data_IF_384723692427
#
_entry.id   IF_384723692427
#
_cell.length_a   1.000
_cell.length_b   1.000
_cell.length_c   1.000
_cell.angle_alpha   90.00
_cell.angle_beta   90.00
_cell.angle_gamma   90.00
#
_symmetry.space_group_name_H-M   'P 1'
#
loop_
_entity.id
_entity.type
_entity.pdbx_description
1 polymer ?
#
# COMPACT_ATOMS: atom_id res chain seq x y z
N UNK A 1 3.02 14.67 19.15
CA UNK A 1 2.23 14.06 17.65
C UNK A 1 1.00 13.96 17.36
N UNK A 2 0.67 12.38 18.04
CA UNK A 2 -0.57 11.43 17.67
C UNK A 2 -1.39 12.41 18.42
N UNK A 3 -1.55 12.30 20.10
CA UNK A 3 -2.59 13.30 20.47
C UNK A 3 -3.47 14.45 19.64
N UNK A 4 -2.53 15.23 19.16
CA UNK A 4 -2.35 16.53 18.54
C UNK A 4 -3.29 15.73 16.52
N UNK A 5 -3.17 15.09 16.39
CA UNK A 5 -3.48 14.86 15.02
C UNK A 5 -4.98 13.99 15.47
N UNK A 6 -4.80 13.37 16.15
CA UNK A 6 -6.29 12.24 16.78
C UNK A 6 -7.46 13.31 17.42
N UNK A 7 -7.04 14.47 18.20
CA UNK A 7 -8.09 15.34 18.59
C UNK A 7 -8.64 16.63 17.33
N UNK A 8 -7.73 16.68 16.19
CA UNK A 8 -8.33 17.46 15.61
C UNK A 8 -8.95 16.97 14.93
N UNK A 9 -8.92 15.53 14.41
CA UNK A 9 -9.62 14.85 13.44
C UNK A 9 -11.05 14.55 14.00
N UNK A 10 -11.02 14.62 15.76
CA UNK A 10 -12.25 14.44 16.56
C UNK A 10 -12.67 15.50 15.83
N UNK A 11 -11.96 16.50 16.41
CA UNK A 11 -12.98 18.05 15.96
C UNK A 11 -13.09 18.11 14.62
N UNK A 12 -13.00 17.54 13.90
CA UNK A 12 -13.27 17.43 12.44
C UNK A 12 -12.38 19.00 11.42
N UNK A 13 -11.73 19.20 12.27
CA UNK A 13 -10.08 20.38 11.40
C UNK A 13 -9.32 19.37 10.73
N UNK A 14 -9.94 19.25 9.57
CA UNK A 14 -9.04 17.66 8.83
C UNK A 14 -7.76 18.45 7.83
N UNK A 15 -7.74 19.67 7.56
CA UNK A 15 -6.77 20.71 6.91
C UNK A 15 -5.49 20.94 8.13
N UNK A 16 -6.38 20.94 9.42
CA UNK A 16 -4.95 21.15 10.31
C UNK A 16 -4.28 19.93 11.16
N UNK A 17 -5.49 18.62 11.06
CA UNK A 17 -4.90 17.53 11.07
C UNK A 17 -3.72 17.07 10.32
N UNK A 18 -3.84 17.21 9.07
CA UNK A 18 -2.77 17.11 8.06
C UNK A 18 -1.56 17.13 7.98
N UNK A 19 -1.18 18.47 8.44
CA UNK A 19 -0.02 18.75 8.81
C UNK A 19 0.56 18.09 10.15
N UNK A 20 0.24 17.54 10.89
CA UNK A 20 0.11 16.83 11.62
C UNK A 20 0.17 15.49 11.87
N UNK A 21 -0.25 14.51 11.49
CA UNK A 21 -0.69 13.12 10.80
C UNK A 21 0.39 12.74 9.93
N UNK A 22 0.48 13.80 8.99
CA UNK A 22 1.51 13.36 8.03
C UNK A 22 2.75 13.40 8.46
N UNK A 23 3.33 13.67 8.87
CA UNK A 23 4.56 13.91 9.53
C UNK A 23 5.04 12.51 10.32
N UNK A 24 3.47 12.12 11.19
CA UNK A 24 4.13 10.83 11.90
C UNK A 24 4.28 9.71 11.39
N UNK A 25 4.51 9.20 10.27
CA UNK A 25 5.06 8.34 9.80
C UNK A 25 6.44 8.43 9.63
N UNK A 26 7.13 9.82 9.26
CA UNK A 26 8.08 10.65 9.12
C UNK A 26 8.52 9.52 10.88
N UNK A 27 8.45 10.87 11.93
CA UNK A 27 9.08 10.99 12.67
C UNK A 27 9.32 9.17 13.21
N UNK A 28 7.69 8.25 13.48
CA UNK A 28 8.28 7.18 13.79
C UNK A 28 9.74 6.39 12.81
N UNK A 29 9.51 6.32 11.96
CA UNK A 29 10.51 5.62 11.06
C UNK A 29 11.73 6.30 11.53
N UNK A 30 12.22 7.47 11.57
CA UNK A 30 12.92 8.45 12.15
C UNK A 30 13.86 7.62 13.63
N UNK A 31 12.79 7.82 14.48
CA UNK A 31 12.69 7.02 15.82
C UNK A 31 13.02 5.62 15.69
N UNK A 32 12.47 4.89 14.58
CA UNK A 32 12.64 3.42 14.83
C UNK A 32 14.31 2.98 14.42
N UNK A 33 14.63 3.91 13.57
CA UNK A 33 15.78 3.92 12.80
C UNK A 33 17.09 4.49 13.75
N UNK A 34 17.10 5.52 14.76
CA UNK A 34 17.71 5.56 15.36
C UNK A 34 18.12 4.49 16.24
N UNK A 35 16.48 3.89 17.26
CA UNK A 35 17.16 2.88 17.76
C UNK A 35 17.57 1.47 17.43
N UNK A 36 16.88 1.22 16.48
CA UNK A 36 17.42 0.10 15.90
C UNK A 36 18.82 0.15 15.37
N UNK A 37 19.39 1.01 14.67
CA UNK A 37 21.15 1.75 14.30
C UNK A 37 20.96 1.23 12.58
N UNK A 38 20.03 0.98 11.85
CA UNK A 38 20.16 0.79 10.40
C UNK A 38 18.64 1.54 10.05
N UNK A 39 18.99 1.61 8.44
CA UNK A 39 17.59 2.24 7.68
C UNK A 39 17.05 1.45 7.55
N UNK A 40 15.25 1.78 7.80
CA UNK A 40 14.50 0.97 7.64
C UNK A 40 13.58 1.16 6.55
N UNK A 41 13.69 0.06 5.52
CA UNK A 41 12.59 0.09 4.49
C UNK A 41 11.24 0.21 4.84
N UNK A 42 10.25 1.13 4.60
CA UNK A 42 8.95 1.54 5.06
C UNK A 42 7.85 1.01 3.95
N UNK A 43 8.37 0.17 3.20
CA UNK A 43 7.84 -0.59 1.99
C UNK A 43 7.65 -2.07 2.88
N UNK A 44 8.88 -2.55 3.83
CA UNK A 44 8.97 -3.85 4.56
C UNK A 44 9.89 -3.33 5.21
N UNK A 45 9.65 -3.22 6.55
CA UNK A 45 10.17 -3.07 8.17
C UNK A 45 11.45 -3.99 8.43
N UNK A 46 11.04 -4.95 7.50
CA UNK A 46 12.70 -6.33 7.84
C UNK A 46 12.94 -6.35 7.15
N UNK A 47 13.18 -5.33 5.91
CA UNK A 47 14.22 -5.25 5.35
C UNK A 47 14.86 -3.52 5.70
N UNK A 48 16.31 -3.60 4.85
CA UNK A 48 17.00 -2.44 4.99
C UNK A 48 16.69 -1.37 3.60
N UNK A 49 16.96 0.26 3.85
CA UNK A 49 16.69 1.06 2.54
C UNK A 49 18.37 1.44 2.25
N UNK A 50 18.61 0.68 1.18
CA UNK A 50 19.95 0.81 0.99
C UNK A 50 20.48 1.92 -0.06
N UNK A 51 18.96 2.47 -0.46
CA UNK A 51 18.57 3.63 -1.70
C UNK A 51 18.11 4.59 -1.37
N UNK A 52 17.87 5.65 -2.27
CA UNK A 52 16.74 6.35 -2.31
C UNK A 52 15.48 5.74 -2.38
N UNK A 53 14.05 5.80 -1.98
CA UNK A 53 13.08 4.82 -2.50
C UNK A 53 13.25 3.32 -2.07
N UNK A 54 14.26 2.81 -1.27
CA UNK A 54 14.27 1.69 -0.68
C UNK A 54 14.20 0.23 -1.93
N UNK A 55 14.19 0.25 -2.94
CA UNK A 55 14.44 -0.53 -4.14
C UNK A 55 15.08 0.12 -5.23
N UNK A 56 16.26 -0.39 -5.55
CA UNK A 56 17.06 -0.35 -6.90
C UNK A 56 16.21 -0.52 -8.26
N UNK A 57 15.63 0.50 -9.13
CA UNK A 57 14.86 0.05 -9.87
C UNK A 57 15.94 0.64 -11.32
N UNK A 58 17.10 0.94 -10.87
CA UNK A 58 17.76 1.14 -12.44
C UNK A 58 17.98 0.56 -13.12
N UNK A 59 17.92 -0.71 -13.29
CA UNK A 59 17.94 -1.98 -14.45
C UNK A 59 16.63 -1.57 -15.27
N UNK A 60 14.99 -1.40 -14.63
CA UNK A 60 14.27 -1.19 -14.97
C UNK A 60 13.56 0.26 -15.51
N UNK A 61 14.29 1.48 -15.05
CA UNK A 61 14.50 2.88 -15.77
C UNK A 61 15.42 2.48 -16.67
N UNK A 62 16.80 1.68 -16.86
CA UNK A 62 17.28 1.57 -17.91
C UNK A 62 16.81 0.86 -19.38
N UNK A 63 16.17 -0.05 -18.67
CA UNK A 63 15.10 -1.14 -20.09
C UNK A 63 14.24 -0.05 -20.78
N UNK A 64 13.30 0.38 -20.19
CA UNK A 64 11.70 1.08 -20.34
C UNK A 64 12.78 2.55 -21.02
N UNK A 65 13.78 2.88 -20.66
CA UNK A 65 14.52 4.23 -22.03
C UNK A 65 15.12 3.52 -22.89
N UNK A 66 15.57 2.35 -23.02
CA UNK A 66 16.16 1.94 -24.76
C UNK A 66 14.91 2.83 -25.62
N UNK A 67 16.00 2.64 -27.01
CA UNK A 67 15.03 3.49 -28.22
C UNK A 67 14.82 2.00 -28.71
N UNK A 68 15.08 0.90 -28.47
CA UNK A 68 14.24 -0.39 -29.11
C UNK A 68 12.92 -0.38 -28.41
N UNK A 69 13.04 -0.37 -27.13
CA UNK A 69 11.58 -0.73 -26.59
C UNK A 69 10.67 0.24 -26.86
N UNK A 70 11.51 1.77 -26.60
CA UNK A 70 10.21 2.63 -27.28
C UNK A 70 9.51 2.68 -28.67
N UNK A 71 10.48 1.93 -29.46
CA UNK A 71 9.84 2.09 -30.95
C UNK A 71 8.93 0.73 -30.80
N UNK A 72 9.21 -0.41 -30.40
CA UNK A 72 8.26 -0.90 -30.13
C UNK A 72 6.79 -0.84 -29.37
N UNK A 73 7.05 -0.06 -28.61
CA UNK A 73 6.15 0.63 -27.35
C UNK A 73 5.09 1.20 -28.25
N UNK A 74 5.81 1.89 -29.04
CA UNK A 74 5.13 3.48 -29.90
C UNK A 74 4.89 4.04 -28.91
N UNK A 75 5.83 4.89 -28.24
CA UNK A 75 5.80 5.99 -27.00
C UNK A 75 7.28 7.09 -27.77
N UNK A 76 7.55 7.16 -28.79
CA UNK A 76 8.10 8.18 -29.30
C UNK A 76 9.63 8.24 -28.32
N UNK A 77 9.80 9.66 -28.32
CA UNK A 77 10.85 9.70 -27.19
C UNK A 77 10.70 10.31 -25.77
N UNK A 78 9.68 10.02 -25.35
CA UNK A 78 9.29 10.35 -23.91
C UNK A 78 10.31 9.07 -23.21
N UNK A 79 10.93 10.00 -22.07
CA UNK A 79 11.52 9.72 -21.25
C UNK A 79 10.77 9.00 -19.56
N UNK A 80 10.96 7.81 -19.72
CA UNK A 80 10.34 7.13 -18.25
C UNK A 80 11.07 7.27 -16.60
N UNK A 81 9.85 7.57 -16.57
CA UNK A 81 10.70 7.71 -14.80
C UNK A 81 9.24 6.91 -14.12
N UNK A 82 9.87 6.47 -12.70
CA UNK A 82 8.73 5.69 -12.02
C UNK A 82 7.53 6.44 -11.22
N UNK A 83 8.52 7.43 -11.22
CA UNK A 83 7.57 8.86 -10.26
C UNK A 83 7.71 10.18 -10.60
N UNK A 84 6.47 10.81 -10.87
CA UNK A 84 6.85 12.04 -11.34
C UNK A 84 6.13 13.10 -9.64
N UNK A 85 7.44 13.61 -9.85
CA UNK A 85 7.52 14.94 -8.68
C UNK A 85 6.12 16.27 -9.62
N UNK A 86 6.35 16.18 -10.29
CA UNK A 86 5.53 17.16 -10.84
C UNK A 86 3.41 16.90 -10.63
N UNK A 87 3.41 15.30 -10.86
CA UNK A 87 2.17 14.86 -10.58
C UNK A 87 1.49 14.90 -9.22
N UNK A 88 2.82 14.48 -8.10
CA UNK A 88 2.21 14.53 -6.97
C UNK A 88 2.23 16.41 -6.35
N UNK A 89 3.16 17.27 -6.96
CA UNK A 89 3.06 18.70 -6.36
C UNK A 89 1.55 19.36 -7.05
N UNK A 90 0.63 18.87 -7.88
CA UNK A 90 -0.40 19.33 -8.50
C UNK A 90 -1.55 18.65 -7.80
N UNK A 91 -1.31 17.07 -6.39
CA UNK A 91 -2.16 16.50 -6.54
C UNK A 91 -1.87 16.49 -4.95
N UNK A 92 -1.41 17.54 -3.77
CA UNK A 92 -0.51 16.95 -2.58
C UNK A 92 -1.90 18.02 -1.91
N UNK A 93 -2.59 18.76 -2.21
CA UNK A 93 -4.14 19.14 -1.56
C UNK A 93 -5.33 18.51 -2.34
N UNK A 94 -4.79 17.36 -3.21
CA UNK A 94 -6.28 17.15 -3.57
C UNK A 94 -6.79 15.65 -2.48
N UNK A 95 -7.57 15.81 -1.77
CA UNK A 95 -7.88 15.00 -0.69
C UNK A 95 -8.75 14.21 -0.77
N UNK A 96 -8.66 12.44 -0.26
CA UNK A 96 -9.86 11.90 -0.64
C UNK A 96 -10.78 11.83 0.50
N UNK A 97 -11.64 12.25 0.81
CA UNK A 97 -12.87 13.05 1.79
C UNK A 97 -13.03 11.45 3.24
N UNK A 98 -13.83 11.23 2.01
CA UNK A 98 -14.27 9.27 2.68
C UNK A 98 -15.16 8.61 2.44
N UNK A 99 -14.60 7.34 2.20
CA UNK A 99 -15.67 6.07 1.73
C UNK A 99 -16.48 5.61 2.38
N UNK A 100 -16.59 6.34 3.71
CA UNK A 100 -17.23 5.98 5.17
C UNK A 100 -19.15 5.62 4.78
N UNK A 101 -19.79 6.62 3.60
CA UNK A 101 -20.97 6.95 3.13
C UNK A 101 -21.53 5.55 2.30
N UNK A 102 -20.61 5.10 1.59
CA UNK A 102 -20.49 3.72 0.43
C UNK A 102 -20.64 2.91 1.31
N UNK A 103 -20.27 2.12 2.81
CA UNK A 103 -20.07 1.17 3.51
C UNK A 103 -20.88 0.99 4.87
N UNK A 104 -21.43 -0.37 4.50
CA UNK A 104 -22.08 -0.71 5.97
C UNK A 104 -21.15 -0.88 7.28
N UNK A 105 -20.35 -0.46 8.31
CA UNK A 105 -19.41 -0.79 8.74
C UNK A 105 -19.85 -1.31 9.81
N UNK A 106 -20.99 -1.59 10.82
CA UNK A 106 -21.53 -1.64 11.69
C UNK A 106 -21.33 -3.31 11.47
N UNK A 107 -22.00 -4.15 10.35
CA UNK A 107 -21.80 -5.51 9.93
C UNK A 107 -20.60 -5.97 9.91
N UNK A 108 -19.70 -4.88 8.79
CA UNK A 108 -18.22 -5.47 8.63
C UNK A 108 -17.35 -5.54 10.24
N UNK A 109 -17.64 -4.60 11.08
CA UNK A 109 -16.90 -4.47 12.07
C UNK A 109 -17.26 -5.89 13.27
N UNK A 110 -18.80 -6.07 13.22
CA UNK A 110 -19.18 -7.24 13.89
C UNK A 110 -18.29 -9.11 13.30
N UNK A 111 -18.27 -8.86 12.12
CA UNK A 111 -17.61 -9.73 10.92
C UNK A 111 -15.89 -10.34 12.13
N UNK A 112 -16.17 -11.78 11.99
CA UNK A 112 -14.84 -12.62 12.41
C UNK A 112 -14.07 -12.72 11.28
N UNK A 113 -12.38 -12.68 11.33
CA UNK A 113 -11.43 -13.54 10.74
C UNK A 113 -11.64 -14.36 10.88
N UNK A 114 -11.34 -15.46 9.53
CA UNK A 114 -11.20 -16.47 9.36
C UNK A 114 -9.91 -16.83 8.62
N UNK A 115 -9.63 -17.71 8.22
CA UNK A 115 -7.97 -18.08 7.81
C UNK A 115 -8.24 -18.28 6.71
N UNK A 116 -7.39 -17.78 5.63
CA UNK A 116 -7.42 -17.80 4.40
C UNK A 116 -6.28 -18.63 3.70
N UNK A 117 -6.50 -19.75 2.83
CA UNK A 117 -6.02 -20.57 2.42
C UNK A 117 -5.25 -20.85 0.89
N UNK A 118 -4.53 -21.10 0.30
CA UNK A 118 -3.69 -21.28 -0.73
C UNK A 118 -2.79 -22.59 -0.90
N UNK A 119 -2.94 -23.26 -1.75
CA UNK A 119 -1.90 -24.64 -1.62
C UNK A 119 -2.10 -24.88 -0.47
N UNK A 120 -3.01 -25.08 0.77
CA UNK A 120 -2.83 -26.00 1.62
C UNK A 120 -1.85 -25.18 2.53
N UNK A 121 -1.55 -24.30 2.75
CA UNK A 121 -0.88 -23.18 3.61
C UNK A 121 -2.15 -22.27 4.13
N UNK A 122 -1.78 -21.79 5.30
CA UNK A 122 -2.23 -20.11 5.84
C UNK A 122 -1.60 -19.24 4.96
N UNK A 123 -2.30 -18.40 3.49
CA UNK A 123 -1.68 -17.30 3.31
C UNK A 123 -1.55 -15.85 4.02
N UNK A 124 -3.20 -16.01 5.42
CA UNK A 124 -3.17 -14.94 5.70
C UNK A 124 -4.65 -14.92 6.58
N UNK A 125 -5.12 -13.78 7.09
CA UNK A 125 -6.68 -13.81 7.31
C UNK A 125 -7.65 -13.02 6.35
N UNK A 126 -9.27 -13.07 6.43
CA UNK A 126 -10.03 -12.47 5.65
C UNK A 126 -11.15 -12.58 6.63
N UNK A 127 -11.35 -10.94 6.35
CA UNK A 127 -12.40 -10.83 7.43
C UNK A 127 -13.64 -10.12 5.89
N UNK A 128 -14.71 -10.76 5.84
CA UNK A 128 -15.69 -10.26 4.61
C UNK A 128 -17.17 -9.72 4.98
N UNK A 129 -17.98 -8.66 4.38
CA UNK A 129 -19.08 -8.88 5.18
C UNK A 129 -19.56 -7.61 4.04
N UNK A 130 -21.22 -8.89 3.38
CA UNK A 130 -21.65 -8.48 1.61
C UNK A 130 -20.98 -8.23 1.17
N UNK A 131 -20.35 -6.70 0.35
CA UNK A 131 -19.55 -6.64 -1.02
C UNK A 131 -18.17 -5.89 -0.13
N UNK A 132 -17.25 -6.15 0.90
CA UNK A 132 -16.33 -5.63 1.60
C UNK A 132 -15.46 -6.72 2.04
N UNK A 133 -14.40 -7.38 1.48
CA UNK A 133 -13.83 -7.99 1.92
C UNK A 133 -12.05 -7.04 1.94
N UNK A 134 -11.47 -7.68 3.78
CA UNK A 134 -10.51 -6.87 3.80
C UNK A 134 -9.52 -8.68 4.09
N UNK A 135 -8.38 -8.78 3.54
CA UNK A 135 -7.85 -9.43 3.45
C UNK A 135 -6.28 -8.76 4.27
N UNK A 136 -5.81 -9.31 4.99
CA UNK A 136 -4.29 -9.39 5.84
C UNK A 136 -3.64 -10.71 4.96
N UNK A 137 -2.67 -10.27 4.65
CA UNK A 137 -1.56 -11.10 3.73
C UNK A 137 -0.45 -11.41 4.38
N UNK A 138 -0.07 -12.77 4.94
CA UNK A 138 1.21 -12.80 5.14
C UNK A 138 2.37 -12.40 4.65
N UNK A 139 3.85 -12.39 5.48
CA UNK A 139 4.66 -12.53 5.00
C UNK A 139 4.48 -11.15 3.45
N UNK A 140 4.02 -10.30 3.27
CA UNK A 140 3.70 -9.80 2.36
C UNK A 140 4.56 -8.06 2.86
N UNK A 141 5.46 -7.15 1.75
CA UNK A 141 5.73 -6.15 1.73
C UNK A 141 4.31 -4.98 1.09
N UNK A 142 4.54 -3.57 1.39
CA UNK A 142 3.77 -3.03 0.28
C UNK A 142 3.44 -3.18 -0.65
N UNK A 143 4.01 -3.60 -1.60
CA UNK A 143 3.72 -4.27 -2.97
C UNK A 143 3.70 -5.98 -3.04
N UNK A 144 2.64 -6.25 -2.29
CA UNK A 144 1.99 -7.69 -2.13
C UNK A 144 2.44 -8.75 -3.33
N UNK A 145 2.16 -8.43 -4.54
CA UNK A 145 2.22 -9.26 -5.57
C UNK A 145 4.74 -9.24 -5.71
N UNK A 146 4.61 -8.76 -5.39
CA UNK A 146 6.49 -8.48 -5.74
C UNK A 146 7.11 -9.48 -4.24
N UNK A 147 6.32 -9.32 -2.94
CA UNK A 147 6.72 -10.58 -1.79
C UNK A 147 6.25 -11.70 -1.96
N UNK A 148 4.72 -11.83 -2.59
CA UNK A 148 4.38 -12.72 -2.08
C UNK A 148 3.48 -13.32 -3.98
N UNK A 149 3.60 -13.19 -4.72
CA UNK A 149 2.84 -13.48 -6.12
C UNK A 149 1.91 -14.63 -6.27
N UNK A 150 2.01 -15.73 -5.78
CA UNK A 150 1.25 -16.49 -5.52
C UNK A 150 0.18 -16.53 -4.48
N UNK A 151 0.24 -15.86 -3.81
CA UNK A 151 -0.52 -15.26 -3.06
C UNK A 151 -1.59 -14.27 -3.99
N UNK A 152 -0.88 -13.22 -4.38
CA UNK A 152 -1.68 -11.78 -4.78
C UNK A 152 -2.20 -12.87 -6.17
N UNK A 153 -1.51 -13.87 -6.88
CA UNK A 153 -2.61 -14.30 -7.86
C UNK A 153 -3.93 -14.83 -7.59
N UNK A 154 -3.80 -15.36 -6.31
CA UNK A 154 -4.99 -16.00 -5.58
C UNK A 154 -5.79 -14.71 -5.09
N UNK A 155 -6.04 -13.89 -5.21
CA UNK A 155 -6.58 -12.67 -4.56
C UNK A 155 -7.22 -12.33 -5.49
N UNK A 156 -6.12 -11.62 -7.14
CA UNK A 156 -7.37 -11.39 -8.14
C UNK A 156 -7.93 -12.31 -8.74
N UNK A 157 -7.48 -13.63 -9.16
CA UNK A 157 -8.30 -14.67 -8.93
C UNK A 157 -9.60 -14.74 -8.75
N UNK A 158 -9.66 -15.18 -7.63
CA UNK A 158 -10.91 -15.17 -6.50
C UNK A 158 -11.63 -13.83 -6.91
N UNK A 159 -11.16 -12.53 -6.25
CA UNK A 159 -11.93 -11.37 -7.12
C UNK A 159 -12.83 -11.41 -8.40
N UNK A 160 -11.67 -11.36 -9.33
CA UNK A 160 -12.54 -11.06 -10.74
C UNK A 160 -13.58 -11.93 -10.85
N UNK A 161 -13.40 -13.98 -10.18
CA UNK A 161 -13.93 -14.97 -10.57
C UNK A 161 -15.48 -14.92 -9.21
N UNK A 162 -15.10 -13.84 -8.55
CA UNK A 162 -16.46 -14.16 -7.62
C UNK A 162 -16.31 -15.05 -6.79
N UNK A 163 -15.13 -15.42 -6.26
CA UNK A 163 -15.05 -16.95 -5.23
C UNK A 163 -14.85 -16.13 -3.96
N UNK A 164 -15.18 -17.27 -2.66
CA UNK A 164 -14.97 -16.51 -1.56
C UNK A 164 -13.44 -16.98 -1.03
N UNK A 165 -13.38 -16.04 -0.09
CA UNK A 165 -11.47 -16.35 0.33
C UNK A 165 -11.37 -17.28 1.71
N UNK A 166 -12.39 -16.98 2.39
CA UNK A 166 -12.80 -18.44 3.17
C UNK A 166 -13.55 -19.22 3.44
N UNK A 167 -13.91 -20.21 3.89
CA UNK A 167 -15.19 -21.66 3.43
C UNK A 167 -16.30 -20.80 4.58
N UNK A 168 -17.36 -20.67 4.21
CA UNK A 168 -18.37 -20.03 4.26
C UNK A 168 -19.26 -21.23 6.12
#
# INVERSE_FOLDING_TARGET
>A
MYPACRDLIIAKRYEEAYDKCEKMSDFILNEAQKKLGRSINPYDIKLDCPVPGCFDISNLTYFLNRSDVHEDLGVGTHQWQMCSELVEKNLINDEVLSFKSALSMNQFNSASYKAWIVDGAIAGEVKAYSDLTLLEVNNAGHQVPMFVPKQALDILDRFIKNKPFAAS
#
